data_IF_802580657294
#
_entry.id   IF_802580657294
#
_cell.length_a   1.000
_cell.length_b   1.000
_cell.length_c   1.000
_cell.angle_alpha   90.00
_cell.angle_beta   90.00
_cell.angle_gamma   90.00
#
_symmetry.space_group_name_H-M   'P 1'
#
loop_
_entity.id
_entity.type
_entity.pdbx_description
1 polymer ?
#
# COMPACT_ATOMS: atom_id res chain seq x y z
N UNK A 1 5.98 -8.07 -3.26
CA UNK A 1 5.12 -6.84 -3.50
C UNK A 1 3.79 -7.21 -3.89
N UNK A 2 3.88 -8.16 -2.69
CA UNK A 2 1.90 -8.40 -2.33
C UNK A 2 1.02 -7.32 -1.93
N UNK A 3 -0.15 -7.10 -2.40
CA UNK A 3 -0.82 -6.36 -2.16
C UNK A 3 -1.82 -6.53 -0.24
N UNK A 4 -1.57 -5.39 0.29
CA UNK A 4 -2.01 -4.85 1.96
C UNK A 4 -3.21 -5.31 1.62
N UNK A 5 -4.45 -4.96 0.58
CA UNK A 5 -5.53 -4.96 0.82
C UNK A 5 -5.59 -3.73 0.92
N UNK A 6 -5.36 -2.37 0.91
CA UNK A 6 -5.10 -1.03 1.14
C UNK A 6 -5.45 0.01 -0.30
N UNK A 7 -5.87 0.97 -0.37
CA UNK A 7 -5.47 1.56 -1.54
C UNK A 7 -4.74 2.58 -1.00
N UNK A 8 -4.26 3.43 -1.68
CA UNK A 8 -3.47 4.76 -1.34
C UNK A 8 -4.00 5.62 -1.82
N UNK A 9 -5.03 6.09 -2.74
CA UNK A 9 -6.07 7.07 -3.69
C UNK A 9 -5.83 8.22 -3.01
N UNK A 10 -6.29 7.84 -1.76
CA UNK A 10 -6.89 9.08 -0.86
C UNK A 10 -6.33 9.56 0.11
N UNK A 11 -5.63 8.68 0.96
CA UNK A 11 -5.27 8.44 2.26
C UNK A 11 -4.22 7.39 2.09
N UNK A 12 -2.65 7.65 2.72
CA UNK A 12 -1.49 6.87 2.53
C UNK A 12 -1.65 5.68 3.17
N UNK A 13 -0.87 4.65 2.97
CA UNK A 13 -1.36 3.06 3.36
C UNK A 13 -1.00 2.91 5.01
N UNK A 14 -1.63 2.73 5.88
CA UNK A 14 -1.39 2.50 7.39
C UNK A 14 -0.89 1.35 7.61
N UNK A 15 -0.71 0.26 6.79
CA UNK A 15 -0.13 -1.41 7.05
C UNK A 15 1.26 -0.92 7.40
N UNK A 16 2.08 -1.19 8.24
CA UNK A 16 3.55 -0.50 8.43
C UNK A 16 4.22 -1.68 7.25
N UNK A 17 5.12 -1.34 6.74
CA UNK A 17 6.37 -2.47 5.68
C UNK A 17 5.37 -2.38 4.43
N UNK A 18 4.25 -1.69 4.04
CA UNK A 18 3.86 -1.10 2.89
C UNK A 18 3.87 0.17 2.14
N UNK A 19 3.66 0.03 1.02
CA UNK A 19 4.11 1.23 0.13
C UNK A 19 3.16 1.83 -1.01
N UNK A 20 2.86 3.00 -1.25
CA UNK A 20 2.06 3.45 -2.20
C UNK A 20 2.77 3.17 -3.61
N UNK A 21 1.66 2.33 -4.33
CA UNK A 21 2.36 1.91 -5.69
C UNK A 21 0.86 1.93 -7.01
N UNK A 22 0.88 2.84 -7.55
CA UNK A 22 -0.15 2.66 -8.84
C UNK A 22 -1.80 3.02 -7.60
N UNK A 23 -2.13 3.89 -7.08
CA UNK A 23 -3.06 3.86 -6.03
C UNK A 23 -3.26 2.70 -5.04
N UNK A 24 -2.41 1.70 -5.24
CA UNK A 24 -2.88 0.60 -4.36
C UNK A 24 -1.43 0.34 -3.25
N UNK A 25 -1.87 0.15 -2.41
CA UNK A 25 -0.89 -0.09 -1.01
C UNK A 25 -0.20 -1.85 -1.40
N UNK A 26 1.39 -1.85 -1.38
CA UNK A 26 1.77 -3.09 -1.97
C UNK A 26 3.08 -3.34 -0.60
N UNK A 27 3.12 -4.47 -0.45
CA UNK A 27 4.13 -5.01 0.63
C UNK A 27 5.43 -4.52 0.36
N UNK A 28 6.37 -3.70 0.81
CA UNK A 28 8.12 -3.61 0.69
C UNK A 28 8.70 -5.20 0.39
N UNK A 29 8.02 -6.07 1.36
CA UNK A 29 8.80 -7.32 1.05
C UNK A 29 8.08 -8.12 0.00
#
# INVERSE_FOLDING_TARGET
GEYCGESCYLIPCFTPGCYCVSRQCVNKN
#
